data_IF_096971379015
#
_entry.id   IF_096971379015
#
_cell.length_a   1.000
_cell.length_b   1.000
_cell.length_c   1.000
_cell.angle_alpha   90.00
_cell.angle_beta   90.00
_cell.angle_gamma   90.00
#
_symmetry.space_group_name_H-M   'P 1'
#
loop_
_entity.id
_entity.type
_entity.pdbx_description
1 polymer ?
#
# COMPACT_ATOMS: atom_id res chain seq x y z
N UNK A 1 -19.87 -5.15 16.83
CA UNK A 1 -18.50 -5.45 17.32
C UNK A 1 -18.09 -4.21 17.65
N UNK A 2 -17.59 -4.10 19.08
CA UNK A 2 -16.88 -2.94 19.17
C UNK A 2 -14.97 -2.45 18.72
N UNK A 3 -15.07 -1.36 17.44
CA UNK A 3 -13.36 -1.28 17.26
C UNK A 3 -13.03 -0.15 17.95
N UNK A 4 -11.41 0.02 18.08
CA UNK A 4 -10.99 1.07 18.56
C UNK A 4 -10.18 1.81 17.08
N UNK A 5 -9.79 3.29 17.18
CA UNK A 5 -9.63 3.68 16.15
C UNK A 5 -8.43 4.94 16.69
N UNK A 6 -7.39 4.75 16.70
CA UNK A 6 -6.14 5.54 16.87
C UNK A 6 -5.62 5.87 15.31
N UNK A 7 -5.63 7.59 15.07
CA UNK A 7 -4.56 8.24 14.04
C UNK A 7 -3.87 9.31 14.44
N UNK A 8 -2.76 8.67 14.45
CA UNK A 8 -1.80 9.74 14.40
C UNK A 8 -0.84 10.17 13.52
N UNK A 9 -1.07 11.49 13.56
CA UNK A 9 -0.21 12.47 12.50
C UNK A 9 0.39 13.01 13.25
N UNK A 10 1.93 12.92 12.57
CA UNK A 10 2.61 13.82 13.52
C UNK A 10 3.07 15.24 12.58
N UNK A 11 3.36 16.11 13.50
CA UNK A 11 3.28 17.77 13.12
C UNK A 11 4.65 18.04 13.23
N UNK A 12 4.80 18.89 11.72
CA UNK A 12 6.37 19.55 11.98
C UNK A 12 6.76 20.10 12.59
N UNK A 13 6.29 20.62 13.77
CA UNK A 13 6.98 21.39 15.16
C UNK A 13 6.45 20.94 16.37
N UNK A 14 6.20 19.97 16.93
CA UNK A 14 5.82 19.13 17.83
C UNK A 14 7.21 19.31 18.62
N UNK A 15 7.15 20.09 19.87
CA UNK A 15 8.47 19.76 20.96
C UNK A 15 8.39 18.68 21.43
N UNK A 16 9.89 18.39 21.64
CA UNK A 16 9.87 17.05 22.84
C UNK A 16 8.53 16.70 23.84
N UNK A 17 8.72 17.50 24.53
CA UNK A 17 7.53 17.45 25.73
C UNK A 17 6.02 17.55 25.11
N UNK A 18 5.89 17.41 23.91
CA UNK A 18 4.54 17.24 23.47
C UNK A 18 4.62 15.79 23.14
N UNK A 19 5.53 15.12 22.55
CA UNK A 19 5.96 13.67 22.13
C UNK A 19 6.25 12.74 23.04
N UNK A 20 6.49 13.24 24.20
CA UNK A 20 6.43 12.44 25.52
C UNK A 20 5.28 12.20 25.90
N UNK A 21 4.33 13.26 26.03
CA UNK A 21 3.09 13.28 26.24
C UNK A 21 2.17 12.52 25.51
N UNK A 22 2.36 12.66 24.27
CA UNK A 22 1.37 11.91 23.22
C UNK A 22 1.70 10.28 23.42
N UNK A 23 3.17 10.31 23.59
CA UNK A 23 3.55 8.56 23.83
C UNK A 23 2.71 8.16 24.80
N UNK A 24 2.69 9.12 26.37
CA UNK A 24 1.76 8.06 27.40
C UNK A 24 0.15 8.14 26.80
N UNK A 25 -0.45 8.92 26.27
CA UNK A 25 -1.52 9.19 25.69
C UNK A 25 -2.01 7.94 24.88
N UNK A 26 -1.03 7.63 24.15
CA UNK A 26 -1.43 6.64 23.23
C UNK A 26 -1.07 4.85 24.20
N UNK A 27 -0.21 5.24 25.13
CA UNK A 27 -0.12 4.06 25.88
C UNK A 27 -1.07 3.66 26.58
N UNK A 28 -1.62 4.62 27.19
CA UNK A 28 -2.86 4.71 27.99
C UNK A 28 -4.22 4.40 27.41
N UNK A 29 -4.46 4.95 26.00
CA UNK A 29 -5.55 4.23 24.95
C UNK A 29 -4.97 3.01 24.57
N UNK A 30 -4.16 2.59 24.59
CA UNK A 30 -3.73 1.23 23.81
C UNK A 30 -4.14 0.36 25.08
N UNK A 31 -3.99 0.29 26.73
CA UNK A 31 -4.35 -0.35 27.81
C UNK A 31 -6.31 0.02 27.76
N UNK A 32 -6.51 0.87 27.75
CA UNK A 32 -7.93 1.26 28.13
C UNK A 32 -8.71 0.37 27.36
N UNK A 33 -8.37 0.29 25.61
CA UNK A 33 -8.89 -0.44 24.76
C UNK A 33 -9.02 -1.98 24.80
N UNK A 34 -8.46 -2.53 26.10
CA UNK A 34 -8.09 -4.04 26.34
C UNK A 34 -7.78 -5.06 25.78
N UNK A 35 -8.92 -5.82 24.80
CA UNK A 35 -9.15 -6.75 24.20
C UNK A 35 -9.56 -6.47 23.09
N UNK A 36 -10.25 -5.31 22.55
CA UNK A 36 -10.77 -4.65 21.01
C UNK A 36 -9.92 -4.63 20.24
N UNK A 37 -10.44 -5.40 18.59
CA UNK A 37 -9.49 -4.63 17.98
C UNK A 37 -9.08 -3.57 17.55
N UNK A 38 -8.12 -3.28 16.85
CA UNK A 38 -7.60 -1.77 16.84
C UNK A 38 -7.31 -1.85 15.17
N UNK A 39 -7.75 -0.46 15.22
CA UNK A 39 -7.26 0.15 13.25
C UNK A 39 -6.26 1.43 13.77
N UNK A 40 -5.39 1.25 13.83
CA UNK A 40 -3.92 2.22 13.76
C UNK A 40 -3.78 2.67 12.49
N UNK A 41 -3.01 3.95 12.47
CA UNK A 41 -2.62 4.53 11.42
C UNK A 41 -1.97 6.10 11.68
N UNK A 42 -0.96 5.54 11.21
CA UNK A 42 0.45 6.37 11.66
C UNK A 42 1.17 7.30 10.23
N UNK A 43 1.09 8.81 10.73
CA UNK A 43 1.74 9.71 9.56
C UNK A 43 2.47 10.34 10.00
N UNK A 44 3.78 9.80 9.14
CA UNK A 44 4.98 11.31 8.62
C UNK A 44 4.84 11.82 7.70
N UNK A 45 4.03 12.78 7.52
CA UNK A 45 4.37 13.85 6.19
C UNK A 45 5.43 14.59 6.23
N UNK A 46 6.16 14.32 6.73
CA UNK A 46 7.69 15.54 7.63
C UNK A 46 8.65 14.57 6.64
N UNK A 47 8.93 13.68 6.70
CA UNK A 47 9.91 13.26 6.85
C UNK A 47 11.28 13.60 7.62
N UNK A 48 10.80 14.01 8.82
CA UNK A 48 11.75 14.66 9.97
C UNK A 48 11.90 13.83 11.06
N UNK A 49 11.54 12.48 10.74
CA UNK A 49 12.13 11.18 11.59
C UNK A 49 13.42 11.00 11.35
N UNK A 50 14.20 11.58 12.14
CA UNK A 50 16.06 11.60 11.63
C UNK A 50 16.02 9.99 11.95
N UNK A 51 17.06 9.95 11.30
CA UNK A 51 17.66 8.45 10.82
C UNK A 51 17.66 8.00 12.60
N UNK A 52 18.02 8.06 13.72
CA UNK A 52 18.02 8.34 15.23
C UNK A 52 16.63 7.56 15.16
N UNK A 53 16.49 6.25 14.71
CA UNK A 53 15.57 4.92 15.03
C UNK A 53 15.26 5.24 16.81
N UNK A 54 15.96 4.71 17.34
CA UNK A 54 15.80 4.96 18.87
C UNK A 54 14.89 6.07 19.63
N UNK A 55 14.73 6.99 18.69
CA UNK A 55 14.04 8.31 19.16
C UNK A 55 12.56 8.06 18.65
N UNK A 56 11.90 7.37 18.18
CA UNK A 56 10.44 6.73 17.56
C UNK A 56 9.61 5.94 18.40
N UNK A 57 9.84 5.95 19.77
CA UNK A 57 8.68 5.09 20.39
C UNK A 57 7.13 4.93 20.87
N UNK A 58 6.62 5.32 19.71
CA UNK A 58 5.43 5.43 19.21
C UNK A 58 5.38 3.87 18.36
N UNK A 59 5.76 3.39 17.39
CA UNK A 59 6.61 2.48 16.63
C UNK A 59 6.18 1.32 17.54
N UNK A 60 7.15 1.30 18.40
CA UNK A 60 7.60 0.42 19.07
C UNK A 60 6.65 -0.06 21.02
N UNK A 61 6.04 1.05 20.89
CA UNK A 61 4.28 1.00 22.08
C UNK A 61 3.88 -0.01 21.10
N UNK A 62 3.43 -0.10 19.60
CA UNK A 62 2.46 -0.92 18.99
C UNK A 62 2.49 -2.49 19.00
N UNK A 63 3.77 -2.93 19.13
CA UNK A 63 4.63 -4.18 18.92
C UNK A 63 3.64 -5.27 20.10
N UNK A 64 3.38 -4.89 21.25
CA UNK A 64 2.92 -5.64 22.10
C UNK A 64 1.23 -5.92 21.62
N UNK A 65 0.93 -5.11 20.96
CA UNK A 65 -0.73 -5.15 20.73
C UNK A 65 -0.75 -5.42 19.25
N UNK A 66 -0.06 -5.79 18.67
CA UNK A 66 0.11 -6.33 17.00
C UNK A 66 -1.32 -7.76 16.97
N UNK A 67 -1.26 -8.59 17.73
CA UNK A 67 -2.29 -9.42 17.82
C UNK A 67 -3.28 -9.32 17.28
N UNK A 68 -3.69 -7.84 17.81
CA UNK A 68 -5.32 -7.13 17.76
C UNK A 68 -5.34 -6.18 17.12
N UNK A 69 -4.33 -5.99 16.05
CA UNK A 69 -4.26 -5.10 14.89
C UNK A 69 -5.40 -5.84 13.67
N UNK A 70 -6.07 -5.43 13.51
CA UNK A 70 -6.92 -5.45 12.26
C UNK A 70 -6.52 -4.82 11.23
N UNK A 71 -6.64 -2.86 11.24
CA UNK A 71 -6.32 -2.30 10.12
C UNK A 71 -5.13 -1.64 10.59
N UNK A 72 -4.60 -1.64 9.65
CA UNK A 72 -2.95 -0.94 10.15
C UNK A 72 -2.84 0.09 8.49
N UNK A 73 -2.68 1.13 8.84
CA UNK A 73 -2.08 2.10 7.89
C UNK A 73 -0.79 2.75 8.11
N UNK A 74 0.60 2.77 7.44
CA UNK A 74 1.59 3.55 7.90
C UNK A 74 1.71 4.36 6.19
N UNK A 75 2.54 5.54 7.03
CA UNK A 75 2.74 6.86 6.10
C UNK A 75 4.17 7.26 6.92
N UNK A 76 5.51 7.00 6.01
CA UNK A 76 6.66 7.51 6.41
C UNK A 76 7.38 7.15 5.69
N UNK A 77 8.94 7.25 6.89
CA UNK A 77 10.25 6.48 6.44
C UNK A 77 10.40 4.95 6.41
N UNK A 78 10.73 4.13 5.78
CA UNK A 78 10.25 2.49 5.72
C UNK A 78 11.23 2.01 6.58
N UNK A 79 13.08 2.74 6.66
CA UNK A 79 13.36 2.28 7.85
C UNK A 79 13.09 2.39 9.57
N UNK A 80 12.13 3.09 9.86
CA UNK A 80 11.65 3.59 11.13
C UNK A 80 10.19 2.89 11.15
N UNK A 81 9.40 2.29 9.97
CA UNK A 81 8.08 1.16 10.00
C UNK A 81 8.77 -0.10 10.16
N UNK A 82 9.99 -0.39 9.88
CA UNK A 82 10.97 -1.66 9.94
C UNK A 82 10.40 -3.08 11.04
N UNK A 83 10.09 -2.17 12.33
CA UNK A 83 9.77 -2.94 13.49
C UNK A 83 8.23 -3.82 13.16
N UNK A 84 7.47 -2.69 12.62
CA UNK A 84 6.18 -3.40 12.21
C UNK A 84 5.68 -4.30 10.78
N UNK A 85 6.73 -3.66 9.97
CA UNK A 85 6.86 -4.15 8.46
C UNK A 85 7.59 -5.88 8.49
N UNK A 86 8.53 -6.48 10.06
CA UNK A 86 8.80 -7.24 10.05
C UNK A 86 7.79 -8.55 10.59
N UNK A 87 6.76 -7.97 10.74
CA UNK A 87 5.81 -8.71 11.70
C UNK A 87 5.11 -9.69 11.26
N UNK A 88 5.15 -10.68 11.25
CA UNK A 88 4.32 -12.02 10.57
C UNK A 88 2.42 -12.59 10.90
N UNK A 89 2.37 -13.22 10.19
CA UNK A 89 1.07 -13.97 10.60
C UNK A 89 0.94 -14.28 11.60
N UNK A 90 1.59 -14.74 12.36
CA UNK A 90 1.81 -15.23 14.72
C UNK A 90 1.40 -13.93 14.86
N UNK A 91 2.01 -12.82 14.38
CA UNK A 91 1.83 -11.64 15.39
C UNK A 91 0.81 -10.89 14.92
N UNK A 92 0.16 -10.94 13.58
CA UNK A 92 -0.84 -10.24 13.11
C UNK A 92 -1.73 -11.31 12.87
N UNK A 93 -2.94 -11.81 13.52
CA UNK A 93 -4.01 -13.11 13.16
C UNK A 93 -4.95 -12.51 12.50
N UNK A 94 -5.24 -11.36 13.11
CA UNK A 94 -6.64 -10.92 12.54
C UNK A 94 -6.44 -9.57 11.56
N UNK A 95 -5.57 -9.10 11.11
CA UNK A 95 -5.33 -8.02 10.58
C UNK A 95 -5.79 -8.60 9.16
N UNK A 96 -6.63 -7.63 8.76
CA UNK A 96 -7.18 -7.89 7.05
C UNK A 96 -7.29 -6.86 6.26
N UNK A 97 -6.67 -5.15 6.41
CA UNK A 97 -6.45 -4.13 5.78
C UNK A 97 -5.13 -3.42 6.69
N UNK A 98 -4.68 -3.86 5.76
CA UNK A 98 -3.28 -2.90 5.32
C UNK A 98 -2.67 -1.94 4.45
N UNK A 99 -2.10 -0.53 4.56
CA UNK A 99 -1.63 0.28 3.80
C UNK A 99 -0.54 0.78 4.26
N UNK A 100 0.43 0.48 3.05
CA UNK A 100 1.85 1.58 3.44
C UNK A 100 1.85 2.58 2.04
N UNK A 101 2.90 4.10 2.68
CA UNK A 101 2.77 4.48 1.84
C UNK A 101 4.25 5.31 1.95
N UNK A 102 5.40 5.14 1.49
CA UNK A 102 6.92 5.61 1.71
C UNK A 102 6.90 6.05 1.14
N UNK A 103 7.95 7.22 1.24
CA UNK A 103 8.99 8.38 0.95
C UNK A 103 10.67 7.66 0.52
N UNK A 104 10.63 7.25 -0.49
CA UNK A 104 11.95 6.32 -0.28
C UNK A 104 11.89 4.67 -1.21
N UNK A 105 12.86 4.05 -1.13
CA UNK A 105 13.00 2.88 -1.85
C UNK A 105 12.49 1.48 -0.28
N UNK A 106 11.78 0.86 -0.48
CA UNK A 106 12.10 -0.60 -0.02
C UNK A 106 12.50 -1.52 -0.46
N UNK A 107 13.63 -2.23 0.15
CA UNK A 107 14.83 -2.64 -0.41
C UNK A 107 13.99 -4.35 -0.27
N UNK A 108 13.61 -4.83 0.54
CA UNK A 108 13.07 -5.99 0.83
C UNK A 108 11.19 -6.14 0.98
N UNK A 109 10.63 -7.23 0.31
CA UNK A 109 9.08 -7.39 0.82
C UNK A 109 8.63 -7.52 1.79
N UNK A 110 7.79 -6.58 2.92
CA UNK A 110 7.80 -6.85 3.99
C UNK A 110 6.77 -8.04 4.16
N UNK A 111 7.51 -8.79 5.32
CA UNK A 111 7.04 -10.15 6.05
C UNK A 111 4.68 -10.13 5.96
N UNK A 112 4.31 -8.95 6.34
CA UNK A 112 3.33 -8.29 6.51
C UNK A 112 2.20 -8.47 5.01
N UNK A 113 3.36 -9.23 3.77
CA UNK A 113 2.25 -9.20 2.28
C UNK A 113 2.01 -11.05 2.46
N UNK A 114 2.51 -11.77 3.19
CA UNK A 114 2.65 -12.85 3.67
C UNK A 114 1.25 -13.37 4.18
N UNK A 115 0.75 -12.60 4.74
CA UNK A 115 -0.67 -12.33 5.37
C UNK A 115 -2.00 -13.39 4.85
N UNK A 116 -2.43 -14.23 5.19
CA UNK A 116 -3.46 -15.09 4.42
C UNK A 116 -4.55 -14.77 4.24
N UNK A 117 -4.79 -13.66 5.66
CA UNK A 117 -6.24 -13.09 5.35
C UNK A 117 -6.74 -11.32 4.98
N UNK A 118 -5.66 -10.82 4.25
CA UNK A 118 -5.95 -9.50 3.46
C UNK A 118 -6.74 -9.22 2.23
N UNK A 119 -7.69 -8.65 2.54
CA UNK A 119 -8.61 -8.49 2.11
C UNK A 119 -8.38 -6.70 1.50
N UNK A 120 -8.03 -5.64 2.68
CA UNK A 120 -7.49 -4.48 1.40
C UNK A 120 -6.24 -4.11 1.77
N UNK A 121 -5.74 -3.91 0.37
CA UNK A 121 -4.19 -3.75 0.14
C UNK A 121 -4.25 -2.17 -0.25
N UNK A 122 -3.18 -1.16 0.40
CA UNK A 122 -2.83 -0.30 -0.05
C UNK A 122 -1.12 -0.24 0.00
N UNK A 123 -0.79 0.09 -1.12
CA UNK A 123 0.83 -0.11 -1.17
C UNK A 123 1.01 1.21 -2.69
N UNK A 124 1.38 2.48 -1.57
CA UNK A 124 1.71 3.75 -2.39
C UNK A 124 3.26 4.13 -2.32
N UNK A 125 4.20 3.80 -3.06
CA UNK A 125 5.79 3.65 -2.77
C UNK A 125 6.79 3.46 -4.11
N UNK A 126 8.16 3.85 -4.28
CA UNK A 126 8.79 3.61 -5.34
C UNK A 126 9.72 2.14 -4.65
N UNK A 127 9.34 1.21 -5.09
CA UNK A 127 10.11 -0.18 -5.32
C UNK A 127 10.83 -0.26 -6.68
N UNK A 128 11.76 -1.27 -5.85
CA UNK A 128 12.77 -1.87 -6.97
C UNK A 128 12.54 -3.42 -7.20
N UNK A 129 11.06 -3.72 -6.99
CA UNK A 129 10.75 -4.73 -6.69
C UNK A 129 9.31 -5.35 -7.59
N UNK A 130 8.86 -6.24 -8.41
CA UNK A 130 8.11 -6.16 -9.10
C UNK A 130 6.42 -6.50 -8.47
N UNK A 131 5.48 -5.71 -8.47
CA UNK A 131 4.40 -6.15 -7.41
C UNK A 131 3.57 -7.24 -7.76
N UNK A 132 3.82 -8.10 -8.86
CA UNK A 132 3.16 -8.95 -9.38
C UNK A 132 4.05 -10.42 -8.10
N UNK A 133 5.48 -10.02 -7.89
CA UNK A 133 5.95 -11.11 -6.93
C UNK A 133 5.62 -10.76 -5.46
N UNK A 134 4.63 -9.52 -4.95
CA UNK A 134 4.22 -9.84 -3.74
C UNK A 134 3.55 -11.50 -2.92
N UNK A 135 3.63 -11.73 -2.22
CA UNK A 135 3.24 -12.53 -1.74
C UNK A 135 2.18 -13.04 -0.95
N UNK A 136 1.05 -11.93 -1.85
CA UNK A 136 -0.04 -11.93 -1.27
C UNK A 136 -1.11 -13.12 -1.87
N UNK A 137 -2.59 -13.22 -1.01
CA UNK A 137 -3.48 -14.23 -1.25
C UNK A 137 -4.45 -12.87 -2.56
N UNK A 138 -3.89 -12.74 -3.68
CA UNK A 138 -4.04 -11.79 -4.71
C UNK A 138 -6.53 -12.17 -4.54
N UNK A 139 -5.85 -13.47 -4.70
CA UNK A 139 -7.58 -14.47 -5.15
C UNK A 139 -9.04 -13.46 -4.03
N UNK A 140 -8.48 -13.42 -2.87
CA UNK A 140 -9.63 -12.97 -1.54
C UNK A 140 -9.24 -11.34 -1.39
N UNK A 141 -8.34 -10.49 -2.38
CA UNK A 141 -8.73 -9.10 -2.55
C UNK A 141 -10.11 -8.37 -2.72
N UNK A 142 -10.90 -7.25 -2.16
CA UNK A 142 -11.72 -6.68 -1.90
C UNK A 142 -10.88 -5.79 -2.44
N UNK A 143 -10.13 -4.79 -2.09
CA UNK A 143 -9.72 -3.60 -2.40
C UNK A 143 -8.39 -3.43 -2.74
N UNK A 144 -7.84 -2.84 -3.54
CA UNK A 144 -6.07 -3.03 -4.33
C UNK A 144 -6.34 -0.99 -4.30
N UNK A 145 -5.11 -0.60 -4.05
CA UNK A 145 -4.07 0.36 -4.19
C UNK A 145 -2.96 0.23 -4.56
N UNK A 146 -2.54 0.18 -5.69
CA UNK A 146 -1.08 -0.08 -6.38
C UNK A 146 -0.67 1.02 -6.75
N UNK A 147 0.21 1.99 -6.35
CA UNK A 147 1.18 2.91 -6.85
C UNK A 147 2.28 3.03 -6.91
N UNK A 148 2.69 2.11 -7.39
CA UNK A 148 4.23 1.89 -7.46
C UNK A 148 5.31 3.13 -8.52
N UNK A 149 6.21 3.47 -7.61
CA UNK A 149 7.31 4.42 -8.66
C UNK A 149 8.06 3.65 -8.61
N UNK A 150 8.55 3.65 -10.76
CA UNK A 150 9.37 3.00 -10.80
C UNK A 150 10.98 4.27 -10.38
N UNK A 151 11.90 3.68 -10.49
CA UNK A 151 13.11 4.20 -9.20
C UNK A 151 13.86 4.24 -10.77
N UNK A 152 14.69 5.39 -10.72
CA UNK A 152 15.91 5.65 -12.12
C UNK A 152 17.40 5.64 -11.57
N UNK A 153 17.24 4.49 -11.60
CA UNK A 153 19.07 4.28 -11.62
C UNK A 153 20.21 4.45 -12.96
N UNK A 154 21.18 4.29 -12.72
CA UNK A 154 22.02 4.15 -13.64
C UNK A 154 22.03 3.44 -15.16
N UNK A 155 21.48 2.20 -14.77
CA UNK A 155 20.41 1.06 -15.56
C UNK A 155 19.65 1.87 -16.59
N UNK A 156 18.74 2.46 -16.10
CA UNK A 156 17.65 2.78 -16.69
C UNK A 156 16.35 2.78 -15.65
N UNK A 157 15.25 2.72 -15.90
CA UNK A 157 14.22 3.05 -15.35
C UNK A 157 13.68 1.21 -14.62
N UNK A 158 14.03 1.18 -13.28
CA UNK A 158 13.99 -0.26 -12.76
C UNK A 158 12.32 -0.35 -11.94
N UNK A 159 11.95 -0.88 -11.61
CA UNK A 159 10.41 -0.94 -10.46
C UNK A 159 9.19 -0.62 -11.22
N UNK A 160 8.62 -0.43 -10.68
CA UNK A 160 7.38 0.19 -11.06
C UNK A 160 6.42 -0.86 -11.11
N UNK A 161 5.21 -0.74 -11.99
CA UNK A 161 4.14 -1.32 -12.44
C UNK A 161 3.46 -0.99 -13.82
N UNK A 162 4.26 -1.88 -14.96
CA UNK A 162 3.58 -1.85 -16.57
C UNK A 162 2.20 -2.20 -16.60
N UNK A 163 2.11 -2.10 -17.83
CA UNK A 163 1.04 -2.36 -18.52
C UNK A 163 0.54 -3.20 -18.67
N UNK A 164 1.50 -5.11 -19.08
CA UNK A 164 0.97 -5.97 -19.12
C UNK A 164 1.41 -6.34 -17.35
N UNK A 165 1.96 -5.81 -16.50
CA UNK A 165 1.91 -5.99 -15.10
C UNK A 165 0.55 -6.24 -14.13
N UNK A 166 -0.12 -4.76 -14.76
CA UNK A 166 -1.29 -4.64 -13.91
C UNK A 166 -2.28 -5.30 -14.62
N UNK A 167 -2.55 -5.88 -16.17
CA UNK A 167 -3.19 -6.94 -16.31
C UNK A 167 -3.70 -8.31 -15.42
N UNK A 168 -1.86 -8.41 -15.42
CA UNK A 168 -1.65 -9.54 -14.90
C UNK A 168 -2.49 -9.28 -13.17
N UNK A 169 -2.08 -8.56 -12.65
CA UNK A 169 -2.53 -8.04 -10.98
C UNK A 169 -4.25 -8.62 -10.78
N UNK A 170 -4.32 -7.74 -12.01
CA UNK A 170 -6.12 -7.46 -11.99
C UNK A 170 -6.85 -9.26 -12.24
N UNK A 171 -6.22 -9.38 -12.81
CA UNK A 171 -6.61 -11.22 -13.08
C UNK A 171 -6.65 -12.00 -12.25
N UNK A 172 -5.78 -11.84 -10.94
CA UNK A 172 -5.34 -12.27 -9.82
C UNK A 172 -6.61 -11.95 -8.58
N UNK A 173 -7.08 -11.00 -9.09
CA UNK A 173 -7.92 -10.65 -8.25
C UNK A 173 -9.69 -10.88 -8.06
N UNK A 174 -9.89 -11.71 -8.67
CA UNK A 174 -11.50 -11.58 -8.96
C UNK A 174 -12.29 -11.53 -8.11
N UNK A 175 -11.69 -10.97 -6.89
CA UNK A 175 -13.34 -10.84 -5.83
C UNK A 175 -12.73 -9.19 -5.88
N UNK A 176 -12.23 -8.38 -6.74
CA UNK A 176 -12.29 -7.00 -6.62
C UNK A 176 -13.44 -6.21 -6.68
N UNK A 177 -13.23 -5.32 -5.45
CA UNK A 177 -14.84 -4.10 -5.68
C UNK A 177 -14.14 -2.59 -5.79
N UNK A 178 -12.81 -2.63 -5.29
CA UNK A 178 -12.29 -1.08 -5.92
C UNK A 178 -10.98 -1.56 -5.79
N UNK A 179 -10.70 -0.40 -7.07
CA UNK A 179 -9.03 -0.89 -7.87
C UNK A 179 -9.12 0.52 -7.99
N UNK A 180 -7.08 0.81 -7.49
CA UNK A 180 -6.90 2.22 -7.86
C UNK A 180 -5.18 1.51 -8.53
N UNK A 181 -4.93 1.73 -9.69
CA UNK A 181 -3.50 1.35 -10.56
C UNK A 181 -2.96 2.03 -10.88
N UNK A 182 -1.63 2.78 -10.33
CA UNK A 182 -1.03 3.42 -11.58
C UNK A 182 0.06 2.74 -12.11
N UNK A 183 -0.27 2.86 -13.74
CA UNK A 183 0.74 2.21 -14.52
C UNK A 183 1.95 3.49 -15.46
N UNK A 184 3.11 2.74 -14.92
CA UNK A 184 4.68 3.74 -15.18
C UNK A 184 4.87 3.15 -16.29
N UNK A 185 5.39 4.10 -17.43
CA UNK A 185 5.56 3.36 -18.60
C UNK A 185 6.71 2.15 -18.47
N UNK A 186 6.88 1.06 -18.37
CA UNK A 186 7.68 0.03 -18.14
C UNK A 186 9.16 0.74 -19.37
N UNK A 187 10.05 -0.20 -18.80
CA UNK A 187 11.74 0.06 -19.14
C UNK A 187 11.70 -1.27 -20.43
N UNK A 188 11.27 -1.70 -20.82
CA UNK A 188 11.44 -3.05 -21.71
C UNK A 188 10.19 -3.47 -22.67
N UNK A 189 10.06 -3.55 -24.06
CA UNK A 189 9.49 -3.88 -24.84
C UNK A 189 8.05 -3.39 -25.09
N UNK A 190 7.99 -2.26 -26.01
CA UNK A 190 6.59 -2.16 -26.67
C UNK A 190 5.63 -3.43 -27.31
N UNK A 191 7.22 -4.23 -27.78
CA UNK A 191 6.90 -5.70 -28.12
C UNK A 191 6.47 -6.77 -27.50
N UNK A 192 5.89 -6.94 -26.12
CA UNK A 192 5.33 -7.93 -25.24
C UNK A 192 3.92 -7.63 -25.50
N UNK A 193 3.40 -8.64 -26.22
CA UNK A 193 2.17 -8.97 -26.72
C UNK A 193 1.15 -9.01 -25.32
N UNK A 194 0.30 -8.38 -25.63
CA UNK A 194 -0.17 -8.26 -24.42
C UNK A 194 -1.50 -9.51 -24.37
N UNK A 195 -1.59 -10.23 -23.47
CA UNK A 195 -2.02 -11.93 -23.34
C UNK A 195 -3.87 -10.99 -23.48
N UNK A 196 -4.91 -11.17 -24.72
CA UNK A 196 -5.50 -10.83 -25.27
C UNK A 196 -6.57 -11.47 -24.34
N UNK A 197 -6.43 -12.58 -23.38
CA UNK A 197 -7.15 -13.35 -22.51
C UNK A 197 -8.54 -11.96 -22.01
N UNK A 198 -9.96 -12.21 -21.32
CA UNK A 198 -10.87 -11.67 -21.17
C UNK A 198 -9.91 -11.23 -19.28
N UNK A 199 -10.49 -10.16 -18.86
CA UNK A 199 -10.59 -10.09 -17.29
C UNK A 199 -11.51 -10.04 -17.08
N UNK A 200 -12.17 -11.20 -16.28
CA UNK A 200 -13.13 -11.02 -15.19
C UNK A 200 -12.90 -10.49 -14.14
N UNK A 201 -13.92 -9.22 -14.28
CA UNK A 201 -14.03 -8.71 -12.60
C UNK A 201 -15.66 -8.41 -11.94
N UNK A 202 -16.40 -9.34 -11.82
CA UNK A 202 -17.57 -9.52 -11.73
C UNK A 202 -18.30 -8.72 -10.58
N UNK A 203 -17.36 -8.38 -9.41
CA UNK A 203 -17.54 -7.86 -8.24
C UNK A 203 -16.67 -6.10 -8.45
N UNK A 204 -16.37 -5.49 -9.49
CA UNK A 204 -15.61 -4.46 -9.71
C UNK A 204 -16.80 -2.98 -9.57
N UNK A 205 -16.22 -2.33 -8.84
CA UNK A 205 -17.52 -1.17 -8.56
C UNK A 205 -16.90 0.42 -9.15
N UNK A 206 -15.73 -0.05 -8.73
CA UNK A 206 -14.76 1.31 -8.43
C UNK A 206 -13.54 1.11 -9.40
N UNK A 207 -13.08 2.01 -10.16
CA UNK A 207 -11.52 1.78 -10.95
C UNK A 207 -11.28 3.01 -11.17
N UNK A 208 -9.94 3.33 -10.36
CA UNK A 208 -9.09 4.37 -11.31
C UNK A 208 -7.98 4.17 -11.62
N UNK A 209 -7.68 4.36 -12.61
CA UNK A 209 -6.54 4.30 -13.28
C UNK A 209 -5.72 5.48 -13.67
N UNK A 210 -4.27 5.38 -13.35
CA UNK A 210 -3.43 6.54 -13.26
C UNK A 210 -2.30 5.58 -14.13
N UNK A 211 -2.08 6.77 -15.60
CA UNK A 211 -1.22 6.08 -16.69
C UNK A 211 -0.47 7.42 -16.76
N UNK A 212 0.91 7.20 -18.05
CA UNK A 212 1.58 7.94 -18.54
C UNK A 212 1.10 8.31 -19.86
N UNK A 213 0.52 7.09 -20.31
CA UNK A 213 0.13 7.40 -21.95
C UNK A 213 -1.34 6.99 -22.05
N UNK A 214 -2.20 7.73 -22.15
CA UNK A 214 -3.43 7.87 -22.09
C UNK A 214 -4.33 6.81 -23.44
N UNK A 215 -4.13 6.74 -24.49
CA UNK A 215 -4.06 6.06 -25.93
C UNK A 215 -3.70 4.80 -25.75
N UNK A 216 -2.98 3.89 -25.24
CA UNK A 216 -2.60 3.14 -25.32
C UNK A 216 -3.74 1.79 -24.40
N UNK A 217 -4.36 2.14 -23.44
CA UNK A 217 -5.36 1.87 -22.10
C UNK A 217 -6.70 1.68 -22.99
N UNK A 218 -7.18 3.06 -23.68
CA UNK A 218 -8.48 2.73 -24.46
C UNK A 218 -8.46 1.54 -25.72
N UNK A 219 -7.39 1.27 -26.42
CA UNK A 219 -7.22 0.56 -27.42
C UNK A 219 -6.96 -1.43 -26.80
N UNK A 220 -5.74 -1.01 -25.87
CA UNK A 220 -5.66 -1.99 -25.69
C UNK A 220 -6.28 -2.77 -23.95
N UNK A 221 -7.25 -1.83 -23.60
CA UNK A 221 -7.18 -2.27 -22.28
C UNK A 221 -8.66 -2.65 -21.74
N UNK A 222 -9.25 -1.21 -22.40
CA UNK A 222 -10.92 -1.69 -22.22
C UNK A 222 -11.75 -2.29 -22.93
N UNK A 223 -10.92 -2.88 -24.08
CA UNK A 223 -11.86 -4.26 -25.31
C UNK A 223 -11.93 -5.30 -24.18
N UNK A 224 -10.91 -6.12 -22.96
CA UNK A 224 -10.59 -7.14 -22.96
C UNK A 224 -11.47 -6.87 -20.93
N UNK A 225 -11.67 -6.07 -20.72
CA UNK A 225 -12.67 -5.87 -19.21
C UNK A 225 -13.53 -6.33 -19.43
N UNK A 226 -14.45 -7.24 -18.42
CA UNK A 226 -14.75 -7.91 -18.01
C UNK A 226 -15.75 -7.58 -16.99
N UNK A 227 -16.42 -6.23 -17.30
CA UNK A 227 -17.16 -5.64 -15.29
C UNK A 227 -18.04 -4.95 -15.50
N UNK A 228 -19.22 -6.08 -15.22
CA UNK A 228 -20.59 -6.18 -15.55
C UNK A 228 -21.00 -4.71 -14.50
N UNK A 229 -20.21 -4.41 -13.42
CA UNK A 229 -20.46 -3.93 -12.53
C UNK A 229 -19.98 -2.81 -11.67
N UNK A 230 -19.45 -2.35 -13.23
CA UNK A 230 -18.31 -1.23 -13.20
C UNK A 230 -19.40 0.25 -12.64
N UNK A 231 -19.26 1.03 -11.77
CA UNK A 231 -19.96 2.41 -11.34
C UNK A 231 -19.15 3.17 -11.39
N UNK A 232 -18.08 3.01 -11.19
CA UNK A 232 -17.25 4.48 -11.64
C UNK A 232 -15.58 4.34 -12.16
N UNK A 233 -15.60 5.27 -13.21
CA UNK A 233 -13.95 4.54 -13.97
C UNK A 233 -13.66 6.03 -14.10
N UNK A 234 -12.40 6.14 -13.25
CA UNK A 234 -11.16 7.35 -13.56
C UNK A 234 -10.16 7.29 -14.29
N UNK A 235 -10.22 7.92 -15.04
CA UNK A 235 -8.37 7.65 -16.06
C UNK A 235 -7.62 9.00 -15.61
N UNK A 236 -7.03 8.94 -14.87
CA UNK A 236 -5.71 10.17 -14.71
C UNK A 236 -4.46 10.18 -15.50
N UNK A 237 -4.09 11.02 -15.83
CA UNK A 237 -2.67 11.52 -16.29
C UNK A 237 -1.85 11.40 -14.97
N UNK A 238 -0.69 10.48 -14.98
CA UNK A 238 0.35 11.16 -13.59
C UNK A 238 1.16 12.07 -14.56
N UNK A 239 0.50 13.82 -13.59
CA UNK A 239 1.36 14.61 -14.09
C UNK A 239 2.56 14.06 -13.39
N UNK A 240 3.99 14.45 -14.10
CA UNK A 240 5.49 14.50 -13.53
C UNK A 240 5.55 15.35 -12.60
N UNK A 241 5.76 15.38 -11.54
CA UNK A 241 5.93 16.25 -10.57
C UNK A 241 7.04 15.83 -10.76
N UNK A 242 8.16 16.59 -10.72
CA UNK A 242 10.01 16.50 -10.34
C UNK A 242 9.89 16.30 -8.86
N UNK A 243 10.31 14.73 -9.10
CA UNK A 243 11.11 14.87 -7.99
C UNK A 243 12.54 15.95 -7.66
N UNK A 244 12.11 16.90 -6.85
CA UNK A 244 13.67 17.66 -6.48
C UNK A 244 13.70 16.82 -5.49
#
# INVERSE_FOLDING_TARGET
MLSSTLTLENYTHTSPKILSSLEKIVEEWLKRSATCPLSVSLFDRANRFTSDFDKHPLVLQLLPFSSRLRHLRLTGDPELLRPLLRLGSEDLPILNSFGMECRGTVPDVPNIFHLVALQDVTIRMAVSFDPRSLPLQWSQLTKLCLECKAIWTDQGQEGGLDLSGAFHVLRMCPMLMDCEIQVTQGSGDADRVLDTSPIHLPHLQSLVLTVNVFQVIFREWIPYLVVPNLRSLQVGKVIGGRLD
#
